data_IF_546207918779
#
_entry.id   IF_546207918779
#
_cell.length_a   1.000
_cell.length_b   1.000
_cell.length_c   1.000
_cell.angle_alpha   90.00
_cell.angle_beta   90.00
_cell.angle_gamma   90.00
#
_symmetry.space_group_name_H-M   'P 1'
#
loop_
_entity.id
_entity.type
_entity.pdbx_description
1 polymer ?
#
# COMPACT_ATOMS: atom_id res chain seq x y z
N UNK A 1 -16.23 -0.59 5.47
CA UNK A 1 -15.57 0.68 6.56
C UNK A 1 -14.54 0.11 6.30
N UNK A 2 -13.13 -0.46 6.23
CA UNK A 2 -12.18 -0.24 6.32
C UNK A 2 -11.46 0.51 5.08
N UNK A 3 -11.86 0.65 3.57
CA UNK A 3 -11.65 0.79 2.47
C UNK A 3 -12.12 2.14 2.48
N UNK A 4 -13.36 2.88 3.61
CA UNK A 4 -13.93 3.95 3.37
C UNK A 4 -13.22 4.57 3.80
N UNK A 5 -12.38 4.29 5.09
CA UNK A 5 -11.52 5.10 6.24
C UNK A 5 -10.13 5.40 5.13
N UNK A 6 -9.70 4.30 4.48
CA UNK A 6 -7.79 4.23 3.59
C UNK A 6 -8.57 5.62 2.35
N UNK A 7 -9.40 5.77 1.89
CA UNK A 7 -10.22 6.52 0.33
C UNK A 7 -9.85 7.58 1.57
N UNK A 8 -10.73 8.17 2.83
CA UNK A 8 -10.32 9.29 3.20
C UNK A 8 -8.83 10.00 4.13
N UNK A 9 -8.57 8.86 4.20
CA UNK A 9 -6.93 9.10 4.21
C UNK A 9 -6.22 9.43 3.00
N UNK A 10 -6.20 8.44 1.54
CA UNK A 10 -5.88 9.67 0.55
C UNK A 10 -6.79 10.52 0.04
N UNK A 11 -7.90 10.81 0.92
CA UNK A 11 -8.34 11.91 0.28
C UNK A 11 -7.46 13.13 1.54
N UNK A 12 -7.06 12.67 2.03
CA UNK A 12 -6.49 14.09 3.10
C UNK A 12 -7.75 14.57 4.03
N UNK A 13 -9.01 13.63 3.98
CA UNK A 13 -9.92 14.16 5.51
C UNK A 13 -9.80 13.74 6.34
N UNK A 14 -8.67 12.50 6.93
CA UNK A 14 -8.21 12.16 8.18
C UNK A 14 -6.84 11.79 8.37
N UNK A 15 -5.75 11.49 9.31
CA UNK A 15 -4.82 11.54 9.10
C UNK A 15 -4.68 9.78 10.05
N UNK A 16 -3.31 9.03 9.69
CA UNK A 16 -3.33 7.59 9.62
C UNK A 16 -3.82 7.31 11.01
N UNK A 17 -3.14 7.99 11.92
CA UNK A 17 -3.91 8.41 13.61
C UNK A 17 -4.93 7.52 14.03
N UNK A 18 -5.60 8.93 13.18
CA UNK A 18 -6.91 8.82 13.73
C UNK A 18 -8.06 7.60 12.67
N UNK A 19 -7.62 7.04 11.37
CA UNK A 19 -7.69 5.94 10.87
C UNK A 19 -7.40 4.29 11.87
N UNK A 20 -6.67 4.78 12.62
CA UNK A 20 -6.24 3.39 13.57
C UNK A 20 -6.99 3.66 14.67
N UNK A 21 -7.20 4.80 15.23
CA UNK A 21 -8.02 4.73 16.48
C UNK A 21 -9.27 4.23 16.38
N UNK A 22 -10.13 5.10 15.30
CA UNK A 22 -11.11 4.36 14.59
C UNK A 22 -11.64 3.19 14.02
N UNK A 23 -11.06 2.65 12.93
CA UNK A 23 -11.44 1.80 12.10
C UNK A 23 -12.44 0.70 13.00
N UNK A 24 -11.80 0.12 13.92
CA UNK A 24 -12.52 -1.35 15.02
C UNK A 24 -13.69 -0.56 15.39
N UNK A 25 -13.59 0.13 16.28
CA UNK A 25 -14.67 1.13 16.93
C UNK A 25 -16.15 1.30 15.60
N UNK A 26 -15.61 1.54 14.28
CA UNK A 26 -16.97 1.99 13.57
C UNK A 26 -17.01 0.34 12.54
N UNK A 27 -16.01 -0.60 12.77
CA UNK A 27 -16.35 -1.84 12.44
C UNK A 27 -17.66 -2.45 13.23
N UNK A 28 -17.45 -2.62 14.58
CA UNK A 28 -18.39 -2.94 15.64
C UNK A 28 -19.37 -2.03 15.06
N UNK A 29 -19.72 -0.87 15.23
CA UNK A 29 -21.12 -0.24 15.14
C UNK A 29 -21.65 -0.42 13.89
N UNK A 30 -21.00 -0.61 12.46
CA UNK A 30 -21.82 -1.67 11.47
C UNK A 30 -22.09 -2.89 11.37
N UNK A 31 -21.40 -3.46 12.21
CA UNK A 31 -22.06 -4.88 12.70
C UNK A 31 -23.06 -5.23 14.21
N UNK A 32 -23.41 -3.88 14.37
CA UNK A 32 -24.63 -3.40 16.00
C UNK A 32 -23.93 -4.43 16.90
N UNK A 33 -22.35 -4.59 17.02
CA UNK A 33 -21.57 -4.91 18.72
C UNK A 33 -21.38 -3.47 19.12
N UNK A 34 -21.80 -3.78 20.42
CA UNK A 34 -21.13 -2.61 21.41
C UNK A 34 -19.71 -2.94 22.03
N UNK A 35 -19.24 -1.52 21.52
CA UNK A 35 -17.63 -0.93 21.23
C UNK A 35 -17.17 -1.52 23.16
N UNK A 36 -17.52 -0.91 23.52
CA UNK A 36 -17.21 -0.95 25.16
C UNK A 36 -15.56 -0.91 25.61
N UNK A 37 -15.33 0.32 24.81
CA UNK A 37 -13.56 0.41 24.69
C UNK A 37 -12.97 -0.56 23.87
N UNK A 38 -13.36 -1.76 22.90
CA UNK A 38 -12.29 -2.85 22.71
C UNK A 38 -12.00 -2.59 21.36
N UNK A 39 -12.75 -1.11 20.50
CA UNK A 39 -12.06 -0.94 19.49
C UNK A 39 -10.34 -0.58 19.38
N UNK A 40 -10.31 0.21 20.70
CA UNK A 40 -8.71 0.01 20.29
C UNK A 40 -7.60 -1.31 20.52
N UNK A 41 -8.25 -1.93 21.29
CA UNK A 41 -7.58 -3.62 21.80
C UNK A 41 -7.23 -4.37 20.10
N UNK A 42 -8.86 -3.97 19.75
CA UNK A 42 -8.84 -4.79 18.62
C UNK A 42 -7.47 -3.95 17.24
N UNK A 43 -7.71 -3.29 17.56
CA UNK A 43 -6.61 -2.56 16.29
C UNK A 43 -5.30 -3.35 16.79
N UNK A 44 -5.00 -2.82 17.87
CA UNK A 44 -3.38 -3.32 18.68
C UNK A 44 -3.32 -4.97 18.12
N UNK A 45 -4.02 -5.69 18.56
CA UNK A 45 -4.19 -7.08 18.53
C UNK A 45 -4.34 -7.56 17.18
N UNK A 46 -5.02 -6.78 16.02
CA UNK A 46 -4.69 -6.59 14.64
C UNK A 46 -3.51 -6.12 13.96
N UNK A 47 -2.59 -5.13 14.41
CA UNK A 47 -1.48 -4.49 14.46
C UNK A 47 -0.64 -5.87 14.79
N UNK A 48 -0.45 -6.22 15.22
CA UNK A 48 -0.06 -7.39 16.00
C UNK A 48 0.74 -8.40 14.95
N UNK A 49 -0.77 -9.05 14.99
CA UNK A 49 -1.21 -10.15 14.06
C UNK A 49 -0.46 -10.09 12.26
N UNK A 50 -0.42 -8.76 12.11
CA UNK A 50 -0.03 -8.52 10.50
C UNK A 50 1.52 -8.39 11.04
N UNK A 51 1.69 -8.20 11.92
CA UNK A 51 3.26 -7.92 11.63
C UNK A 51 3.61 -9.48 11.73
N UNK A 52 3.76 -10.36 12.27
CA UNK A 52 3.86 -11.85 11.84
C UNK A 52 3.27 -12.94 11.16
N UNK A 53 2.35 -12.15 10.42
CA UNK A 53 1.53 -13.08 9.29
C UNK A 53 2.03 -12.54 8.03
N UNK A 54 2.35 -13.04 6.98
CA UNK A 54 3.06 -12.18 5.89
C UNK A 54 2.89 -13.47 4.74
N UNK A 55 1.47 -14.00 4.79
CA UNK A 55 1.16 -14.97 3.92
C UNK A 55 1.42 -14.22 2.44
N UNK A 56 2.32 -14.83 1.36
CA UNK A 56 2.30 -14.12 -0.02
C UNK A 56 1.11 -14.62 -1.14
N UNK A 57 1.06 -14.11 -2.06
CA UNK A 57 0.15 -14.47 -2.85
C UNK A 57 0.59 -15.56 -3.64
N UNK A 58 -0.14 -16.59 -4.24
CA UNK A 58 0.17 -17.40 -5.34
C UNK A 58 1.06 -17.04 -6.09
N UNK A 59 2.10 -17.54 -6.24
CA UNK A 59 2.81 -17.18 -7.77
C UNK A 59 3.85 -15.89 -7.54
N UNK A 60 3.67 -14.99 -6.32
CA UNK A 60 4.49 -13.72 -5.81
C UNK A 60 5.83 -14.27 -5.80
N UNK A 61 6.74 -15.24 -5.27
CA UNK A 61 8.04 -15.31 -5.24
C UNK A 61 8.41 -15.52 -6.48
N UNK A 62 7.94 -16.53 -7.27
CA UNK A 62 8.09 -16.29 -8.53
C UNK A 62 8.12 -15.37 -9.70
N UNK A 63 7.24 -14.44 -9.73
CA UNK A 63 7.00 -13.35 -10.08
C UNK A 63 8.40 -12.43 -9.57
N UNK A 64 8.90 -12.39 -8.64
CA UNK A 64 10.12 -11.45 -8.15
C UNK A 64 11.41 -11.63 -8.08
N UNK A 65 11.57 -13.24 -8.22
CA UNK A 65 12.59 -13.85 -8.95
C UNK A 65 12.73 -13.60 -10.25
N UNK A 66 12.09 -13.80 -11.26
CA UNK A 66 12.06 -13.57 -13.17
C UNK A 66 12.35 -12.08 -12.91
N UNK A 67 11.40 -10.70 -11.97
CA UNK A 67 11.58 -10.08 -11.91
C UNK A 67 12.93 -9.00 -11.72
N UNK A 68 13.31 -9.24 -10.89
CA UNK A 68 14.45 -8.95 -10.13
C UNK A 68 16.02 -8.96 -11.05
N UNK A 69 16.02 -9.85 -12.02
CA UNK A 69 17.05 -10.33 -13.03
C UNK A 69 16.65 -9.11 -14.36
N UNK A 70 15.56 -8.23 -14.76
CA UNK A 70 15.67 -7.95 -15.65
C UNK A 70 15.54 -6.22 -14.88
N UNK A 71 14.76 -6.31 -14.03
CA UNK A 71 14.69 -4.66 -13.07
C UNK A 71 14.88 -4.10 -11.64
N UNK A 72 14.86 -3.06 -11.32
CA UNK A 72 15.05 -2.78 -10.19
C UNK A 72 13.68 -2.69 -9.61
N UNK A 73 13.86 -2.98 -8.50
CA UNK A 73 12.41 -3.68 -7.62
C UNK A 73 12.32 -2.79 -6.55
N UNK A 74 11.03 -2.16 -6.14
CA UNK A 74 10.70 -1.39 -4.94
C UNK A 74 9.75 -1.39 -4.30
N UNK A 75 9.55 -1.60 -3.04
CA UNK A 75 8.34 -1.31 -2.53
C UNK A 75 7.85 0.04 -1.76
N UNK A 76 6.82 0.96 -2.37
CA UNK A 76 6.31 1.67 -2.22
C UNK A 76 4.90 1.58 -1.09
N UNK A 77 4.98 2.30 0.58
CA UNK A 77 3.31 1.46 1.20
C UNK A 77 3.60 2.58 1.89
N UNK A 78 1.68 3.10 2.17
CA UNK A 78 1.42 3.36 3.19
C UNK A 78 0.90 2.95 4.63
N UNK A 79 1.27 1.87 4.92
CA UNK A 79 1.49 1.41 6.04
C UNK A 79 1.99 1.39 7.14
N UNK A 80 1.71 0.80 8.34
CA UNK A 80 2.46 1.35 9.70
C UNK A 80 4.21 0.35 9.47
N UNK A 81 5.24 1.61 9.74
CA UNK A 81 6.16 1.59 9.64
C UNK A 81 7.29 -0.12 10.29
N UNK A 82 6.68 -0.05 11.31
CA UNK A 82 7.02 -1.30 12.02
C UNK A 82 6.08 -2.72 11.48
N UNK A 83 4.65 -2.18 11.40
CA UNK A 83 4.15 -3.48 10.86
C UNK A 83 4.40 -4.16 9.50
N UNK A 84 4.74 -3.24 8.16
CA UNK A 84 5.44 -3.38 7.51
C UNK A 84 7.21 -3.91 7.27
N UNK A 85 8.07 -3.38 7.66
CA UNK A 85 9.24 -3.76 7.78
C UNK A 85 9.28 -5.41 8.77
N UNK A 86 8.35 -5.72 9.54
CA UNK A 86 8.45 -6.78 10.43
C UNK A 86 7.56 -8.16 8.77
N UNK A 87 6.52 -7.41 8.09
CA UNK A 87 6.05 -8.06 6.99
C UNK A 87 6.89 -8.34 5.73
N UNK A 88 7.39 -7.50 5.50
CA UNK A 88 8.56 -7.86 4.79
C UNK A 88 9.77 -8.52 4.91
N UNK A 89 10.41 -8.33 5.89
CA UNK A 89 11.45 -9.40 6.58
C UNK A 89 10.86 -10.68 6.95
N UNK A 90 9.35 -10.83 7.55
CA UNK A 90 8.87 -12.29 7.57
C UNK A 90 8.48 -13.09 6.10
N UNK A 91 8.32 -12.21 5.72
CA UNK A 91 7.90 -12.82 3.68
C UNK A 91 9.18 -13.55 2.87
N UNK A 92 10.52 -12.76 3.77
CA UNK A 92 11.66 -13.13 2.60
C UNK A 92 11.75 -12.33 1.46
N UNK A 93 10.50 -11.48 0.65
CA UNK A 93 10.87 -10.66 -0.42
C UNK A 93 11.92 -9.36 -0.24
N UNK A 94 12.27 -8.68 0.86
CA UNK A 94 13.27 -7.79 1.06
C UNK A 94 14.40 -8.23 0.36
N UNK A 95 14.97 -9.29 -0.05
CA UNK A 95 15.92 -9.63 -0.93
C UNK A 95 15.65 -9.21 -2.50
N UNK A 96 14.58 -9.81 -2.88
CA UNK A 96 14.33 -9.19 -3.75
C UNK A 96 14.26 -7.18 -4.08
N UNK A 97 14.16 -6.80 -3.47
CA UNK A 97 13.89 -5.47 -3.27
C UNK A 97 15.18 -4.67 -2.93
N UNK A 98 15.15 -3.53 -4.49
CA UNK A 98 16.40 -2.54 -4.15
C UNK A 98 16.13 -0.87 -3.00
N UNK A 99 15.07 -1.39 -2.88
CA UNK A 99 14.55 -0.27 -2.00
C UNK A 99 13.36 -0.39 -1.54
N UNK A 100 12.88 -0.25 -0.37
CA UNK A 100 11.32 0.43 0.83
C UNK A 100 11.21 1.08 1.26
N UNK A 101 10.16 2.48 0.51
CA UNK A 101 9.66 3.04 0.87
C UNK A 101 8.58 3.33 1.73
N UNK A 102 8.41 3.82 3.17
CA UNK A 102 7.18 3.53 3.75
C UNK A 102 7.25 5.27 4.22
N UNK A 103 5.92 5.52 3.80
CA UNK A 103 4.87 6.94 4.16
C UNK A 103 5.61 7.44 5.12
N UNK A 104 5.49 6.85 6.53
CA UNK A 104 5.56 7.28 7.73
C UNK A 104 6.95 7.67 8.42
N UNK A 105 8.10 7.08 7.38
CA UNK A 105 9.76 7.19 7.56
C UNK A 105 9.84 8.15 6.63
N UNK A 106 9.32 8.51 5.37
CA UNK A 106 9.56 9.60 4.21
C UNK A 106 8.83 11.00 4.54
N UNK A 107 7.58 11.18 5.64
CA UNK A 107 6.75 11.86 6.17
C UNK A 107 5.88 12.32 4.97
N UNK A 108 6.14 11.59 3.47
CA UNK A 108 4.30 11.35 2.03
C UNK A 108 4.18 10.26 2.30
N UNK A 109 2.66 10.89 1.97
CA UNK A 109 2.03 9.03 1.87
C UNK A 109 1.72 9.32 0.05
N UNK A 110 1.38 8.03 -0.64
CA UNK A 110 0.59 8.03 -1.75
C UNK A 110 -1.09 8.51 -1.86
N UNK A 111 -1.57 8.87 -2.50
CA UNK A 111 -0.72 10.04 -3.75
C UNK A 111 -0.21 10.62 -3.91
N UNK A 112 0.60 11.02 -3.08
CA UNK A 112 1.57 12.25 -3.40
C UNK A 112 2.68 11.72 -4.40
N UNK A 113 3.07 12.82 -4.92
CA UNK A 113 3.75 12.24 -5.73
C UNK A 113 5.45 12.57 -4.85
N UNK A 114 5.20 12.67 -3.58
CA UNK A 114 6.90 12.84 -2.69
C UNK A 114 7.33 11.82 -2.71
N UNK A 115 6.36 10.68 -2.15
CA UNK A 115 6.94 10.06 -1.69
C UNK A 115 7.58 8.54 -3.19
N UNK A 116 7.12 8.97 -4.29
CA UNK A 116 7.78 8.47 -5.67
C UNK A 116 8.82 9.27 -5.70
N UNK A 117 8.74 10.60 -5.91
CA UNK A 117 10.25 11.34 -5.95
C UNK A 117 11.26 10.97 -4.94
N UNK A 118 10.87 10.54 -3.83
CA UNK A 118 11.97 9.92 -2.79
C UNK A 118 12.25 8.82 -3.49
N UNK A 119 11.64 8.34 -3.82
CA UNK A 119 12.19 6.64 -3.95
C UNK A 119 13.16 6.90 -5.52
N UNK A 120 12.36 7.10 -6.84
CA UNK A 120 13.11 7.58 -8.26
C UNK A 120 14.48 8.41 -7.73
N UNK A 121 14.45 9.32 -6.83
CA UNK A 121 15.69 9.87 -6.71
C UNK A 121 17.12 9.05 -5.96
N UNK A 122 16.42 8.11 -4.95
CA UNK A 122 17.43 7.19 -4.20
C UNK A 122 17.59 6.44 -4.67
N UNK A 123 16.82 5.53 -5.48
CA UNK A 123 17.10 4.47 -6.69
C UNK A 123 18.15 5.20 -7.81
N UNK A 124 18.35 6.33 -8.29
CA UNK A 124 18.87 6.97 -9.10
C UNK A 124 18.28 7.06 -10.54
N UNK A 125 16.85 6.71 -10.41
CA UNK A 125 16.19 6.95 -11.65
C UNK A 125 15.76 8.08 -12.21
N UNK A 126 16.04 8.50 -13.52
CA UNK A 126 15.65 9.91 -14.25
C UNK A 126 14.48 9.39 -15.07
N UNK A 127 14.34 8.22 -15.72
CA UNK A 127 13.63 8.48 -16.85
C UNK A 127 12.29 7.79 -16.43
N UNK A 128 11.18 8.32 -16.02
CA UNK A 128 9.86 7.66 -15.27
C UNK A 128 9.34 7.16 -16.57
N UNK A 129 9.22 6.71 -18.01
CA UNK A 129 8.86 6.15 -18.94
C UNK A 129 9.17 4.61 -18.60
N UNK A 130 10.58 4.69 -18.00
CA UNK A 130 10.62 3.17 -18.10
C UNK A 130 10.43 2.62 -16.47
N UNK A 131 9.17 3.56 -15.59
CA UNK A 131 8.97 3.13 -14.40
C UNK A 131 7.20 2.50 -14.33
N UNK A 132 7.40 1.37 -13.35
CA UNK A 132 5.45 0.79 -13.42
C UNK A 132 5.46 0.92 -12.37
N UNK A 133 3.95 1.44 -11.35
CA UNK A 133 3.52 1.19 -10.03
C UNK A 133 3.12 0.10 -10.67
N UNK A 134 2.76 -0.67 -9.92
CA UNK A 134 1.80 -1.72 -9.43
C UNK A 134 0.94 -2.02 -8.28
N UNK A 135 -0.20 -1.92 -8.10
CA UNK A 135 -0.86 -1.65 -7.13
C UNK A 135 -2.30 -2.09 -7.47
N UNK A 136 -3.15 -2.30 -6.20
CA UNK A 136 -4.33 -2.83 -6.09
C UNK A 136 -5.11 -1.31 -5.48
N UNK A 137 -4.69 -0.14 -5.09
CA UNK A 137 -5.46 0.58 -4.63
C UNK A 137 -5.50 1.96 -6.15
N UNK A 138 -7.05 1.93 -6.74
CA UNK A 138 -6.75 2.96 -7.60
C UNK A 138 -6.28 4.12 -6.90
N UNK A 139 -6.91 5.00 -5.47
CA UNK A 139 -6.39 5.82 -5.23
C UNK A 139 -5.18 6.27 -4.73
N UNK A 140 -4.16 5.40 -3.89
CA UNK A 140 -2.98 5.56 -3.25
C UNK A 140 -2.06 5.02 -4.77
N UNK A 141 -2.59 3.62 -5.06
CA UNK A 141 -1.33 3.26 -5.70
C UNK A 141 -1.55 4.28 -7.48
N UNK A 142 -2.22 4.05 -8.09
CA UNK A 142 -2.53 4.16 -9.47
C UNK A 142 -2.78 5.94 -9.32
N UNK A 143 -3.43 6.38 -8.77
CA UNK A 143 -3.12 7.74 -8.83
C UNK A 143 -1.99 8.50 -8.08
N UNK A 144 -1.35 7.66 -7.58
CA UNK A 144 -0.27 8.50 -7.52
C UNK A 144 1.16 8.14 -8.08
N UNK A 145 0.93 6.97 -8.74
CA UNK A 145 1.71 6.78 -10.11
C UNK A 145 1.88 7.83 -11.13
N UNK A 146 0.21 7.91 -11.43
CA UNK A 146 -0.17 8.80 -12.43
C UNK A 146 0.29 10.32 -11.79
N UNK A 147 0.36 10.85 -10.49
CA UNK A 147 0.79 12.13 -9.97
C UNK A 147 2.25 12.40 -10.17
N UNK A 148 2.78 10.94 -10.20
CA UNK A 148 4.28 11.20 -10.48
C UNK A 148 4.89 10.87 -11.59
N UNK A 149 4.04 10.78 -12.13
CA UNK A 149 4.28 10.99 -14.08
C UNK A 149 4.91 9.58 -14.68
N UNK A 150 3.96 8.51 -13.90
CA UNK A 150 4.93 7.05 -14.25
C UNK A 150 3.93 6.12 -14.90
N UNK A 151 4.22 5.05 -15.42
CA UNK A 151 3.40 4.13 -16.03
C UNK A 151 2.48 3.43 -14.86
N UNK A 152 1.47 3.04 -14.94
CA UNK A 152 0.16 2.49 -13.87
C UNK A 152 0.06 0.96 -14.38
N UNK A 153 -0.03 -0.18 -13.48
CA UNK A 153 -0.83 -0.78 -14.12
C UNK A 153 -1.57 -1.47 -12.81
N UNK A 154 -3.09 -1.40 -12.55
CA UNK A 154 -3.83 -2.03 -11.62
C UNK A 154 -3.98 -3.58 -11.31
N UNK A 155 -3.73 -4.33 -9.97
CA UNK A 155 -3.91 -5.59 -9.85
C UNK A 155 -5.06 -5.52 -9.23
N UNK A 156 -5.76 -6.28 -9.87
CA UNK A 156 -7.60 -6.33 -10.09
C UNK A 156 -7.73 -7.61 -9.92
N UNK A 157 -7.51 -8.61 -9.23
CA UNK A 157 -7.73 -10.46 -9.04
C UNK A 157 -8.98 -10.67 -9.30
N UNK A 158 -9.83 -9.89 -8.35
CA UNK A 158 -11.37 -9.67 -8.58
C UNK A 158 -12.17 -9.01 -9.49
N UNK A 159 -11.36 -8.80 -10.57
CA UNK A 159 -12.34 -7.86 -11.63
C UNK A 159 -13.20 -7.04 -10.86
N UNK A 160 -13.14 -6.25 -10.22
CA UNK A 160 -14.07 -5.27 -9.73
C UNK A 160 -14.32 -3.97 -10.48
N UNK A 161 -15.10 -2.92 -10.80
CA UNK A 161 -15.73 -2.60 -11.53
C UNK A 161 -14.91 -1.04 -11.22
N UNK A 162 -14.49 -0.18 -11.96
CA UNK A 162 -13.44 1.23 -11.56
C UNK A 162 -14.83 1.80 -11.75
N UNK A 163 -15.07 2.34 -10.58
CA UNK A 163 -15.89 3.39 -10.29
C UNK A 163 -15.52 5.02 -9.93
N UNK A 164 -13.98 5.39 -10.27
CA UNK A 164 -13.08 6.33 -10.41
C UNK A 164 -13.07 7.12 -11.66
N UNK A 165 -13.28 8.12 -11.75
CA UNK A 165 -11.86 8.69 -13.20
C UNK A 165 -10.84 7.85 -13.65
N UNK A 166 -9.90 7.88 -12.64
CA UNK A 166 -8.73 7.16 -12.68
C UNK A 166 -8.34 5.97 -13.52
N UNK A 167 -7.44 6.23 -14.53
CA UNK A 167 -7.50 5.32 -15.37
C UNK A 167 -6.03 5.04 -15.60
N UNK A 168 -5.82 3.74 -15.24
CA UNK A 168 -4.60 3.06 -15.15
C UNK A 168 -4.30 2.64 -16.19
N UNK A 169 -2.94 2.92 -17.05
CA UNK A 169 -2.44 2.27 -17.97
C UNK A 169 -2.50 0.64 -18.41
N UNK A 170 -2.42 -0.15 -17.40
CA UNK A 170 -2.54 -1.50 -17.65
C UNK A 170 -3.31 -2.12 -16.76
N UNK A 171 -4.28 -2.57 -16.63
CA UNK A 171 -4.89 -4.19 -15.53
C UNK A 171 -4.76 -5.38 -15.79
N UNK A 172 -4.25 -6.12 -14.70
CA UNK A 172 -3.96 -7.06 -14.50
C UNK A 172 -4.69 -8.28 -13.68
N UNK A 173 -5.03 -9.07 -13.55
CA UNK A 173 -5.51 -10.03 -12.49
C UNK A 173 -5.38 -11.47 -12.48
#
# INVERSE_FOLDING_TARGET
VNRELWDALAKGQMNKQKLFQVRFGRFMQAMQLPDNGKGKAMNDRYEELLSTHADLLPGALTALEELSEVATLAIVSNGAAAVQEHRIAASGIDRYMDGIYISEKIGAAKPSAKLFEHALRDLGITNRSRVLMVGDDLLADIKGGINAGVDTCWYNPRNVENKTDIAPKFTVG
#
